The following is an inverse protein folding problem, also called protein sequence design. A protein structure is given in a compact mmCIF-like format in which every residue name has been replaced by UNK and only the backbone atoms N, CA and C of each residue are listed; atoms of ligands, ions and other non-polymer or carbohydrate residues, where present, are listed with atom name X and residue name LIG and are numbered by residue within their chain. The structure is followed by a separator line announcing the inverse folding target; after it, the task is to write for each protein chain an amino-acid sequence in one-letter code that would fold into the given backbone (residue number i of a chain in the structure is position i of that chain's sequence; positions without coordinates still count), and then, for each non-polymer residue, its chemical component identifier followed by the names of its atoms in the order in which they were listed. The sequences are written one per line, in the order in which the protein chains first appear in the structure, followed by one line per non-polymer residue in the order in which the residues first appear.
data_IF_053168424695
#
_entry.id   IF_053168424695
#
_cell.length_a   1.000
_cell.length_b   1.000
_cell.length_c   1.000
_cell.angle_alpha   90.00
_cell.angle_beta   90.00
_cell.angle_gamma   90.00
#
_symmetry.space_group_name_H-M   'P 1'
#
loop_
_entity.id
_entity.type
_entity.pdbx_description
1 polymer ?
#
# COMPACT_ATOMS: atom_id res chain seq x y z
N UNK A 1 -16.09 -3.52 -1.04
CA UNK A 1 -15.11 -3.32 -1.87
C UNK A 1 -14.41 -1.74 -1.56
N UNK A 2 -13.01 -1.67 -1.10
CA UNK A 2 -12.13 -0.94 -0.76
C UNK A 2 -12.47 0.66 -1.93
N UNK A 3 -12.85 2.05 -2.05
CA UNK A 3 -12.99 2.80 -3.13
C UNK A 3 -11.75 2.82 -3.72
N UNK A 4 -10.67 2.79 -2.95
CA UNK A 4 -8.96 2.76 -3.50
C UNK A 4 -8.81 1.43 -4.62
N UNK A 5 -9.06 0.45 -4.14
CA UNK A 5 -9.18 -1.11 -5.12
C UNK A 5 -10.10 -1.02 -5.95
N UNK A 6 -11.12 -0.16 -5.80
CA UNK A 6 -12.23 -0.59 -6.88
C UNK A 6 -11.43 0.59 -8.50
N UNK A 7 -10.42 1.70 -7.95
CA UNK A 7 -10.05 2.58 -8.58
C UNK A 7 -9.07 1.93 -9.83
N UNK A 8 -8.04 0.99 -8.53
CA UNK A 8 -7.16 0.60 -8.95
C UNK A 8 -7.45 -0.44 -10.21
N UNK A 9 -8.39 -1.39 -9.57
CA UNK A 9 -8.90 -2.41 -11.29
C UNK A 9 -9.41 -1.76 -12.15
N UNK A 10 -10.08 -0.88 -11.98
CA UNK A 10 -10.71 -0.22 -12.86
C UNK A 10 -9.32 0.62 -14.04
N UNK A 11 -8.49 1.10 -13.10
CA UNK A 11 -7.35 1.27 -14.10
C UNK A 11 -6.21 0.48 -14.28
N UNK A 12 -6.25 -1.18 -14.22
CA UNK A 12 -5.77 -2.03 -14.37
C UNK A 12 -4.22 -2.08 -13.41
N UNK A 13 -4.00 -1.24 -12.64
CA UNK A 13 -3.46 -0.99 -11.94
C UNK A 13 -3.22 -2.14 -10.44
N UNK A 14 -4.09 -2.51 -10.07
CA UNK A 14 -4.48 -3.76 -9.29
C UNK A 14 -3.19 -4.60 -8.96
N UNK A 15 -3.33 -5.64 -9.88
CA UNK A 15 -2.91 -6.86 -10.26
C UNK A 15 -0.89 -6.18 -10.01
N UNK A 16 -0.61 -4.94 -10.79
CA UNK A 16 1.00 -4.24 -10.29
C UNK A 16 1.31 -4.18 -8.81
N UNK A 17 0.09 -3.27 -8.37
CA UNK A 17 0.46 -2.81 -6.82
C UNK A 17 0.19 -3.97 -6.10
N UNK A 18 -0.13 -4.96 -6.34
CA UNK A 18 -0.34 -6.35 -5.51
C UNK A 18 1.00 -6.78 -5.59
N UNK A 19 1.69 -7.02 -6.62
CA UNK A 19 2.88 -7.68 -6.99
C UNK A 19 4.22 -6.82 -6.15
N UNK A 20 3.94 -5.71 -6.34
CA UNK A 20 5.33 -4.51 -5.62
C UNK A 20 4.74 -4.73 -4.02
N UNK A 21 4.16 -4.69 -3.53
CA UNK A 21 4.20 -4.82 -2.53
C UNK A 21 4.44 -6.25 -2.05
N UNK A 22 4.15 -7.69 -2.47
CA UNK A 22 4.25 -8.82 -2.22
C UNK A 22 5.98 -8.50 -1.66
N UNK A 23 6.40 -8.38 -3.14
CA UNK A 23 7.67 -8.19 -3.79
C UNK A 23 8.60 -7.81 -2.35
N UNK A 24 8.11 -6.31 -2.18
CA UNK A 24 8.67 -5.69 -1.01
C UNK A 24 8.76 -6.29 0.26
N UNK A 25 7.68 -7.15 1.04
CA UNK A 25 7.20 -7.65 1.91
C UNK A 25 8.09 -9.13 2.06
N UNK A 26 8.27 -9.70 0.43
CA UNK A 26 9.21 -11.01 0.90
C UNK A 26 10.54 -10.67 0.66
N UNK A 27 10.48 -9.50 0.25
CA UNK A 27 12.42 -9.37 0.35
C UNK A 27 12.96 -9.00 1.51
N UNK A 28 12.18 -8.30 2.73
CA UNK A 28 11.91 -7.94 3.99
C UNK A 28 11.03 -8.33 4.98
N UNK A 29 11.02 -9.74 4.78
CA UNK A 29 10.70 -10.89 5.87
C UNK A 29 10.86 -10.15 7.45
N UNK A 30 10.15 -10.09 8.44
CA UNK A 30 9.91 -9.93 9.32
C UNK A 30 9.80 -8.10 9.71
N UNK A 31 10.30 -7.39 8.74
CA UNK A 31 10.03 -6.20 8.39
C UNK A 31 8.97 -5.52 8.46
N UNK A 32 8.51 -4.52 9.65
CA UNK A 32 7.29 -3.78 9.20
C UNK A 32 7.66 -2.46 8.27
N UNK A 33 6.48 -2.09 7.64
CA UNK A 33 6.36 -0.96 6.66
C UNK A 33 5.08 -0.29 6.89
N UNK A 34 4.72 0.68 6.83
CA UNK A 34 3.67 1.63 6.84
C UNK A 34 3.72 1.77 5.04
N UNK A 35 2.23 1.91 4.79
CA UNK A 35 1.72 2.39 3.71
C UNK A 35 2.70 3.32 2.90
N UNK A 36 3.06 4.24 3.57
CA UNK A 36 4.21 5.35 3.02
C UNK A 36 5.40 4.69 3.06
N UNK A 37 5.83 4.06 3.60
CA UNK A 37 7.28 3.49 3.32
C UNK A 37 7.24 2.39 2.51
N UNK A 38 6.24 1.88 2.23
CA UNK A 38 6.12 0.84 1.08
C UNK A 38 5.89 1.46 -0.35
N UNK A 39 4.89 2.93 -0.46
CA UNK A 39 5.09 3.70 -1.28
C UNK A 39 5.98 4.15 -1.73
N UNK A 40 6.87 4.61 -0.82
CA UNK A 40 8.19 5.00 -0.91
C UNK A 40 9.31 4.04 -1.79
N UNK A 41 9.44 2.90 -1.67
CA UNK A 41 10.00 1.56 -2.36
C UNK A 41 9.37 0.90 -3.23
N UNK A 42 8.02 1.91 -3.94
CA UNK A 42 7.55 1.24 -5.48
C UNK A 42 8.49 1.73 -6.47
N UNK A 43 8.84 0.69 -7.61
CA UNK A 43 8.84 1.54 -8.75
C UNK A 43 8.72 3.20 -9.29
N UNK A 44 9.53 4.07 -9.86
CA UNK A 44 9.11 5.17 -10.05
C UNK A 44 8.38 5.20 -11.11
N UNK A 45 8.03 4.11 -12.29
CA UNK A 45 6.80 3.48 -13.14
C UNK A 45 5.65 3.57 -12.31
N UNK A 46 5.20 3.11 -11.05
CA UNK A 46 4.23 2.52 -10.31
C UNK A 46 4.26 3.95 -9.31
N UNK A 47 4.93 4.50 -9.02
CA UNK A 47 4.83 5.96 -8.09
C UNK A 47 4.34 6.83 -9.01
N UNK A 48 4.70 7.01 -10.60
CA UNK A 48 3.92 7.95 -11.27
C UNK A 48 2.56 7.62 -11.59
N UNK A 49 2.23 6.07 -11.78
CA UNK A 49 0.67 5.69 -12.09
C UNK A 49 -0.62 6.35 -10.63
N UNK A 50 0.18 5.91 -9.71
CA UNK A 50 -0.24 6.15 -8.43
C UNK A 50 -0.96 7.68 -8.17
N UNK A 51 0.61 8.65 -8.33
CA UNK A 51 0.44 10.02 -8.53
C UNK A 51 -0.53 10.37 -9.55
N UNK A 52 -0.65 10.05 -10.97
CA UNK A 52 -1.55 10.53 -11.93
C UNK A 52 -2.73 10.06 -11.20
N UNK A 53 -3.05 8.96 -10.70
CA UNK A 53 -4.62 8.44 -10.44
C UNK A 53 -4.68 9.33 -9.37
N UNK A 54 -3.88 9.96 -8.27
CA UNK A 54 -4.40 10.46 -7.17
C UNK A 54 -5.27 11.72 -7.46
N UNK A 55 -4.05 12.74 -8.60
CA UNK A 55 -4.20 14.01 -8.88
C UNK A 55 -5.67 14.21 -9.80
N UNK A 56 -6.21 13.06 -10.30
CA UNK A 56 -7.69 13.16 -10.24
C UNK A 56 -8.64 13.56 -9.38
N UNK A 57 -8.31 13.06 -8.09
CA UNK A 57 -9.33 13.39 -6.29
C UNK A 57 -8.45 14.75 -5.67
N UNK A 58 -9.57 15.71 -5.71
CA UNK A 58 -8.86 16.54 -5.16
C UNK A 58 -8.73 16.54 -2.93
N UNK A 59 -9.60 15.78 -2.75
CA UNK A 59 -9.50 15.61 -1.41
C UNK A 59 -10.24 14.25 -1.08
N UNK A 60 -9.79 13.85 0.31
CA UNK A 60 -10.36 12.56 0.47
C UNK A 60 -9.21 11.44 0.78
N UNK A 61 -9.55 10.24 1.30
CA UNK A 61 -8.13 9.50 0.87
C UNK A 61 -7.36 8.78 -0.61
N UNK A 62 -8.68 8.78 -1.40
CA UNK A 62 -8.01 8.57 -3.06
C UNK A 62 -7.52 9.72 -3.50
N UNK A 63 -6.99 11.35 -2.31
CA UNK A 63 -6.28 12.19 -3.25
C UNK A 63 -4.55 11.68 -2.80
N UNK A 64 -4.44 10.39 -2.14
CA UNK A 64 -3.09 10.13 -1.27
C UNK A 64 -2.60 8.87 -2.07
N UNK A 65 -1.58 9.04 -2.62
CA UNK A 65 -1.17 7.52 -3.30
C UNK A 65 -0.47 6.36 -2.56
N UNK A 66 -0.27 6.89 -1.41
CA UNK A 66 -0.18 5.59 -0.39
C UNK A 66 -1.52 5.02 0.05
N UNK A 67 -2.81 5.57 0.31
CA UNK A 67 -4.22 5.13 0.59
C UNK A 67 -4.07 3.89 -0.12
N UNK A 68 -4.13 4.13 -1.89
CA UNK A 68 -3.78 3.20 -2.64
C UNK A 68 -3.38 1.95 -1.93
N UNK A 69 -2.28 1.98 -1.24
CA UNK A 69 -0.92 0.70 -1.21
C UNK A 69 -1.20 0.33 0.36
N UNK A 70 -1.58 0.86 1.03
CA UNK A 70 -2.60 0.38 2.45
C UNK A 70 -3.60 -0.11 2.43
N UNK A 71 -4.52 0.53 1.31
CA UNK A 71 -5.86 -0.74 0.79
C UNK A 71 -5.56 -2.00 -0.02
N UNK A 72 -4.39 -2.03 -0.89
CA UNK A 72 -3.85 -3.62 -1.52
C UNK A 72 -3.32 -3.94 -0.04
N UNK A 73 -2.84 -3.19 0.81
CA UNK A 73 -2.17 -3.60 1.76
C UNK A 73 -2.87 -4.57 2.72
N UNK A 74 -3.58 -3.99 2.99
CA UNK A 74 -4.75 -4.47 3.99
C UNK A 74 -5.48 -5.77 3.21
N UNK A 75 -5.82 -5.70 2.25
CA UNK A 75 -6.67 -6.73 1.47
C UNK A 75 -5.98 -7.93 1.31
N UNK A 76 -4.70 -7.63 1.10
CA UNK A 76 -3.71 -8.85 1.54
C UNK A 76 -3.74 -9.94 2.62
N UNK A 77 -3.54 -8.89 3.87
CA UNK A 77 -2.93 -9.71 5.25
C UNK A 77 -4.77 -9.88 5.39
N UNK A 78 -5.86 -10.04 4.89
CA UNK A 78 -7.44 -10.55 5.06
C UNK A 78 -7.33 -11.92 4.37
N UNK A 79 -6.38 -11.74 2.86
CA UNK A 79 -6.41 -13.29 2.38
C UNK A 79 -5.06 -14.37 2.71
N UNK A 80 -3.76 -13.35 2.56
CA UNK A 80 -3.02 -13.71 2.65
C UNK A 80 -2.25 -14.52 4.61
N UNK A 81 -1.87 -15.73 4.58
CA UNK A 81 -1.84 -15.97 5.97
C UNK A 81 -0.61 -15.82 6.50
N UNK A 82 0.42 -15.21 6.06
CA UNK A 82 1.48 -14.39 6.49
C UNK A 82 1.56 -13.00 6.42
N UNK A 83 0.85 -12.56 5.58
CA UNK A 83 0.95 -11.01 5.67
C UNK A 83 0.28 -10.59 6.98
N UNK A 84 0.54 -9.85 7.90
CA UNK A 84 -0.23 -9.54 9.27
C UNK A 84 0.01 -8.09 9.65
N UNK A 85 -1.65 -7.41 9.35
CA UNK A 85 -1.65 -5.97 9.69
C UNK A 85 -1.85 -5.46 11.05
N UNK A 86 -0.74 -4.37 11.17
CA UNK A 86 -0.42 -4.33 12.86
C UNK A 86 -0.93 -2.48 12.90
N UNK A 87 -2.52 -2.21 13.41
CA UNK A 87 -2.86 -0.85 13.38
C UNK A 87 -1.82 0.04 13.99
N UNK A 88 -1.09 -0.42 15.03
CA UNK A 88 -0.13 0.50 16.32
C UNK A 88 0.59 0.76 15.28
N UNK A 89 1.63 0.51 14.57
CA UNK A 89 2.66 0.69 13.88
C UNK A 89 3.25 2.34 13.79
N UNK A 90 4.25 2.56 14.22
CA UNK A 90 5.12 4.12 14.40
C UNK A 90 5.34 3.94 12.73
N UNK A 91 5.19 5.11 11.76
CA UNK A 91 5.56 5.34 10.97
C UNK A 91 6.64 6.59 10.56
N UNK A 92 7.59 5.76 10.14
CA UNK A 92 8.96 7.12 10.28
C UNK A 92 8.49 8.48 9.37
N UNK A 93 8.24 8.35 8.68
CA UNK A 93 7.93 9.70 7.60
C UNK A 93 6.87 10.37 7.88
N UNK A 94 5.84 10.18 8.59
CA UNK A 94 4.27 10.74 8.83
C UNK A 94 4.87 11.29 10.60
N UNK A 95 5.70 10.70 11.15
CA UNK A 95 6.14 10.64 12.50
C UNK A 95 4.71 10.52 13.35
N UNK A 96 3.96 9.67 12.79
CA UNK A 96 2.72 9.02 13.93
C UNK A 96 2.38 7.62 13.84
N UNK A 97 1.46 7.43 14.48
CA UNK A 97 0.87 6.36 14.77
C UNK A 97 -0.23 5.97 13.41
N UNK A 98 0.29 4.76 12.65
CA UNK A 98 -0.44 4.48 11.43
C UNK A 98 -0.56 2.70 11.17
N UNK A 99 -1.13 2.52 10.41
CA UNK A 99 -1.24 0.93 10.32
C UNK A 99 0.11 0.41 9.38
N UNK A 100 0.65 -0.97 9.67
CA UNK A 100 1.54 -1.02 9.46
C UNK A 100 1.91 -2.68 8.44
N UNK A 101 2.51 -3.41 7.90
CA UNK A 101 2.45 -4.74 7.10
C UNK A 101 3.40 -4.84 6.96
N UNK A 102 3.38 -6.53 7.41
CA UNK A 102 4.86 -7.30 7.41
C UNK A 102 4.43 -8.78 7.36
N UNK A 103 5.24 -9.28 6.35
CA UNK A 103 5.40 -10.83 5.90
C UNK A 103 6.45 -11.48 6.97
N UNK A 104 5.58 -12.55 7.46
CA UNK A 104 6.13 -13.06 8.71
C UNK A 104 6.51 -14.44 8.43
N UNK A 105 6.46 -14.57 6.98
CA UNK A 105 7.32 -16.65 6.37
C UNK A 105 7.44 -16.22 4.88
#
# INVERSE_FOLDING_TARGET
MNPEMHILNNQGCLIPVWNEINDILSSNIGTKFSSYELFAKFSDVLKNQLETIAATYEKGPCSSPPAYVGSVASSMSNTEANIVHDYNYFCPILNRIEDGFVKTK
#
